data_IF_521171604482
#
_entry.id   IF_521171604482
#
_cell.length_a   1.000
_cell.length_b   1.000
_cell.length_c   1.000
_cell.angle_alpha   90.00
_cell.angle_beta   90.00
_cell.angle_gamma   90.00
#
_symmetry.space_group_name_H-M   'P 1'
#
loop_
_entity.id
_entity.type
_entity.pdbx_description
1 polymer ?
#
# COMPACT_ATOMS: atom_id res chain seq x y z
N UNK A 1 -1.82 -10.00 -5.16
CA UNK A 1 -2.20 -9.58 -4.01
C UNK A 1 -1.42 -10.50 -3.44
N UNK A 2 -0.37 -9.73 -2.25
CA UNK A 2 0.07 -10.87 -1.11
C UNK A 2 -1.28 -11.30 -0.08
N UNK A 3 -0.82 -12.31 0.42
CA UNK A 3 -1.50 -13.02 1.96
C UNK A 3 -1.30 -12.17 3.29
N UNK A 4 -2.84 -12.13 3.49
CA UNK A 4 -2.91 -11.40 4.85
C UNK A 4 -1.90 -12.04 5.99
N UNK A 5 -1.30 -13.01 5.58
CA UNK A 5 -0.41 -13.81 6.88
C UNK A 5 1.09 -13.18 6.50
N UNK A 6 1.25 -12.54 5.29
CA UNK A 6 2.99 -11.85 5.04
C UNK A 6 3.12 -10.99 5.85
N UNK A 7 4.27 -10.99 6.75
CA UNK A 7 4.61 -10.02 7.86
C UNK A 7 4.45 -8.80 7.64
N UNK A 8 5.13 -8.48 6.50
CA UNK A 8 4.99 -7.12 6.32
C UNK A 8 3.09 -6.27 5.63
N UNK A 9 2.56 -7.13 5.54
CA UNK A 9 0.63 -6.73 5.22
C UNK A 9 0.81 -7.19 6.56
N UNK A 10 1.03 -7.95 7.69
CA UNK A 10 0.59 -8.05 8.76
C UNK A 10 0.70 -7.08 9.69
N UNK A 11 2.36 -6.48 9.65
CA UNK A 11 2.88 -5.48 10.09
C UNK A 11 1.67 -3.68 9.96
N UNK A 12 1.74 -3.38 8.84
CA UNK A 12 0.82 -2.50 8.34
C UNK A 12 -0.69 -2.60 8.96
N UNK A 13 -1.17 -3.39 8.59
CA UNK A 13 -2.44 -4.01 9.02
C UNK A 13 -2.61 -2.99 10.81
N UNK A 14 -1.58 -4.03 11.53
CA UNK A 14 -2.08 -3.64 12.90
C UNK A 14 -1.21 -1.92 13.41
N UNK A 15 -0.84 -1.28 12.17
CA UNK A 15 -0.26 0.30 12.04
C UNK A 15 -1.80 1.01 12.24
N UNK A 16 -2.49 0.23 11.18
CA UNK A 16 -3.84 0.61 11.14
C UNK A 16 -4.58 0.84 11.55
N UNK A 17 -4.79 -0.50 12.66
CA UNK A 17 -5.69 -0.71 13.75
C UNK A 17 -5.04 0.30 14.74
N UNK A 18 -4.05 0.66 14.94
CA UNK A 18 -3.68 1.34 15.77
C UNK A 18 -3.55 3.08 15.71
N UNK A 19 -4.82 3.13 14.74
CA UNK A 19 -4.95 4.63 14.16
C UNK A 19 -3.43 5.45 13.54
N UNK A 20 -2.50 4.70 13.23
CA UNK A 20 -1.31 4.93 12.32
C UNK A 20 -1.37 5.14 10.88
N UNK A 21 -1.11 6.34 10.40
CA UNK A 21 -1.10 6.49 9.28
C UNK A 21 0.19 5.80 8.68
N UNK A 22 -0.37 4.81 7.24
CA UNK A 22 1.03 4.59 5.89
C UNK A 22 1.50 5.65 5.41
N UNK A 23 2.66 5.29 5.11
CA UNK A 23 3.41 6.47 4.11
C UNK A 23 2.25 6.20 2.91
N UNK A 24 2.59 7.54 1.80
CA UNK A 24 1.72 6.88 0.47
C UNK A 24 2.48 6.16 -0.12
N UNK A 25 2.00 5.02 -1.41
CA UNK A 25 2.81 4.66 -2.46
C UNK A 25 3.43 6.11 -3.42
N UNK A 26 4.75 5.12 -3.78
CA UNK A 26 5.47 5.69 -4.44
C UNK A 26 5.46 5.18 -6.51
N UNK A 27 5.05 5.84 -6.59
CA UNK A 27 4.65 5.65 -8.48
C UNK A 27 6.00 6.28 -9.47
N UNK A 28 6.27 5.83 -10.16
CA UNK A 28 7.08 6.27 -11.05
C UNK A 28 6.88 6.08 -12.87
N UNK A 29 6.87 6.99 -13.40
CA UNK A 29 6.75 6.83 -14.77
C UNK A 29 7.43 6.56 -15.49
N UNK A 30 7.02 5.14 -15.89
CA UNK A 30 7.79 4.44 -17.28
C UNK A 30 7.01 5.20 -18.87
N UNK A 31 7.89 4.64 -19.49
CA UNK A 31 7.56 4.94 -21.05
C UNK A 31 5.70 4.53 -21.33
N UNK A 32 5.33 3.53 -21.27
CA UNK A 32 4.03 3.25 -21.24
C UNK A 32 3.05 2.25 -19.88
N UNK A 33 3.58 2.71 -19.06
CA UNK A 33 3.75 2.07 -17.59
C UNK A 33 3.87 2.90 -16.58
N UNK A 34 2.85 2.12 -15.30
CA UNK A 34 3.10 3.18 -14.22
C UNK A 34 3.87 2.36 -12.93
N UNK A 35 5.32 2.36 -12.61
CA UNK A 35 5.81 1.23 -11.78
C UNK A 35 5.46 1.83 -10.12
N UNK A 36 5.17 1.08 -9.31
CA UNK A 36 5.31 0.99 -7.71
C UNK A 36 6.61 0.71 -7.33
N UNK A 37 7.08 1.73 -7.51
CA UNK A 37 8.99 2.18 -6.80
C UNK A 37 8.78 1.99 -5.27
N UNK A 38 8.08 1.97 -4.74
CA UNK A 38 7.91 2.23 -3.02
C UNK A 38 6.41 1.39 -2.68
N UNK A 39 6.13 0.55 -1.40
CA UNK A 39 5.16 0.73 -1.16
C UNK A 39 3.85 -0.44 -1.28
N UNK A 40 4.80 -1.41 -2.19
CA UNK A 40 3.57 -2.88 -2.69
C UNK A 40 3.15 -3.31 -1.40
N UNK A 41 3.93 -3.46 -0.49
CA UNK A 41 2.87 -4.16 0.78
C UNK A 41 2.00 -3.46 1.56
N UNK A 42 2.32 -2.13 1.10
CA UNK A 42 1.37 -0.83 1.81
C UNK A 42 -0.35 -1.21 0.74
N UNK A 43 0.16 -1.44 -0.10
CA UNK A 43 -0.88 -1.55 -1.56
C UNK A 43 -1.53 -2.96 -0.87
N UNK A 44 -1.05 -3.62 -0.89
CA UNK A 44 -1.46 -5.20 -0.31
C UNK A 44 -2.40 -5.17 0.85
N UNK A 45 -1.55 -4.39 1.65
CA UNK A 45 -2.78 -4.03 3.24
C UNK A 45 -3.76 -3.09 2.56
N UNK A 46 -3.99 -2.62 1.78
CA UNK A 46 -5.07 -1.63 1.54
C UNK A 46 -6.34 -2.72 1.34
N UNK A 47 -6.01 -3.71 0.69
CA UNK A 47 -6.94 -4.54 0.12
C UNK A 47 -7.90 -5.30 1.03
N UNK A 48 -7.15 -5.50 1.99
CA UNK A 48 -8.03 -6.14 3.52
C UNK A 48 -8.76 -5.14 3.88
N UNK A 49 -8.59 -3.70 4.28
CA UNK A 49 -9.50 -2.27 4.88
C UNK A 49 -10.74 -2.59 4.63
N UNK A 50 -10.77 -1.73 3.02
CA UNK A 50 -12.49 -1.68 2.65
C UNK A 50 -11.84 -1.80 1.13
N UNK A 51 -12.96 -1.78 0.17
CA UNK A 51 -12.98 -1.45 -1.55
C UNK A 51 -12.93 0.45 -1.51
N UNK A 52 -13.40 0.84 -0.75
CA UNK A 52 -13.44 2.79 -1.23
C UNK A 52 -12.58 3.44 -0.15
N UNK A 53 -11.20 2.68 -0.43
CA UNK A 53 -10.33 2.85 0.48
C UNK A 53 -9.62 3.96 -0.78
N UNK A 54 -9.26 5.30 0.22
CA UNK A 54 -8.36 5.70 -0.87
C UNK A 54 -7.54 5.78 -0.29
N UNK A 55 -6.24 5.29 -1.58
CA UNK A 55 -5.06 4.99 -1.62
C UNK A 55 -4.34 6.35 -1.72
N UNK A 56 -3.36 6.84 -0.78
CA UNK A 56 -2.37 8.51 -0.73
C UNK A 56 -1.23 7.55 -2.05
N UNK A 57 -1.07 8.45 -2.98
CA UNK A 57 0.20 7.78 -3.63
C UNK A 57 0.96 9.47 -4.63
N UNK A 58 2.02 9.29 -4.37
CA UNK A 58 2.64 10.22 -4.94
C UNK A 58 3.33 9.61 -6.23
N UNK A 59 3.15 10.60 -7.29
CA UNK A 59 3.69 9.90 -8.46
C UNK A 59 4.64 11.28 -9.02
N UNK A 60 6.14 10.05 -8.93
CA UNK A 60 7.30 11.14 -9.74
C UNK A 60 7.89 11.07 -10.92
#
# INVERSE_FOLDING_TARGET
MLPETNIHVKENLKKVEKNKKLSPILFVRGQNELIIADGYHRLCSSYYLTEDLDVPCRLV
#
